data_IF_357783149196
#
_entry.id   IF_357783149196
#
_cell.length_a   1.000
_cell.length_b   1.000
_cell.length_c   1.000
_cell.angle_alpha   90.00
_cell.angle_beta   90.00
_cell.angle_gamma   90.00
#
_symmetry.space_group_name_H-M   'P 1'
#
loop_
_entity.id
_entity.type
_entity.pdbx_description
1 polymer ?
#
# COMPACT_ATOMS: atom_id res chain seq x y z
N UNK A 1 -4.48 -8.29 -13.15
CA UNK A 1 -2.86 -8.07 -12.49
C UNK A 1 -1.90 -7.26 -13.56
N UNK A 2 -0.55 -6.50 -13.04
CA UNK A 2 0.18 -5.70 -14.05
C UNK A 2 0.83 -6.33 -14.75
N UNK A 3 0.50 -8.15 -14.68
CA UNK A 3 1.60 -9.03 -15.63
C UNK A 3 0.26 -9.08 -16.81
N UNK A 4 -0.88 -9.15 -16.66
CA UNK A 4 -1.98 -9.06 -17.93
C UNK A 4 -1.58 -7.94 -18.93
N UNK A 5 -1.17 -8.16 -20.39
CA UNK A 5 -1.01 -6.96 -21.13
C UNK A 5 -2.19 -6.07 -20.95
N UNK A 6 -3.11 -6.40 -21.37
CA UNK A 6 -4.23 -5.16 -21.28
C UNK A 6 -4.52 -4.28 -20.09
N UNK A 7 -4.46 -4.65 -18.80
CA UNK A 7 -4.31 -4.24 -17.52
C UNK A 7 -2.65 -3.55 -17.51
N UNK A 8 -1.50 -3.76 -17.90
CA UNK A 8 -0.54 -3.09 -18.13
C UNK A 8 -0.70 -1.67 -19.15
N UNK A 9 -1.13 -2.14 -20.32
CA UNK A 9 -1.83 -0.91 -21.69
C UNK A 9 -2.20 0.37 -20.73
N UNK A 10 -3.44 0.07 -20.27
CA UNK A 10 -3.99 0.80 -19.33
C UNK A 10 -3.17 2.06 -18.39
N UNK A 11 -2.47 1.38 -17.32
CA UNK A 11 -1.96 1.86 -16.37
C UNK A 11 -0.85 3.03 -17.44
N UNK A 12 -0.10 2.25 -18.54
CA UNK A 12 0.88 3.07 -18.99
C UNK A 12 0.23 4.37 -20.32
N UNK A 13 -1.03 4.31 -20.58
CA UNK A 13 -1.81 5.06 -20.98
C UNK A 13 -2.36 6.76 -19.78
N UNK A 14 -2.39 5.85 -18.89
CA UNK A 14 -2.75 6.47 -18.00
C UNK A 14 -1.60 7.68 -17.43
N UNK A 15 -0.60 6.86 -17.06
CA UNK A 15 1.06 7.66 -16.81
C UNK A 15 0.87 8.63 -17.50
N UNK A 16 0.88 8.11 -19.18
CA UNK A 16 1.33 9.05 -19.99
C UNK A 16 -0.01 10.46 -19.86
N UNK A 17 -0.73 9.82 -19.75
CA UNK A 17 -1.63 11.46 -19.88
C UNK A 17 -1.78 12.30 -18.10
N UNK A 18 -1.29 11.49 -17.12
CA UNK A 18 -2.06 12.17 -15.91
C UNK A 18 -0.06 12.89 -15.44
N UNK A 19 0.44 12.20 -15.77
CA UNK A 19 2.02 12.65 -15.42
C UNK A 19 2.17 12.62 -14.23
N UNK A 20 1.95 11.72 -13.30
CA UNK A 20 1.85 11.75 -12.21
C UNK A 20 3.13 12.47 -11.17
N UNK A 21 3.49 13.10 -10.32
CA UNK A 21 5.18 13.10 -9.63
C UNK A 21 5.26 12.86 -8.92
N UNK A 22 4.38 11.58 -8.20
CA UNK A 22 4.63 9.84 -7.56
C UNK A 22 3.27 9.20 -7.54
N UNK A 23 3.57 7.85 -7.12
CA UNK A 23 2.62 6.96 -7.14
C UNK A 23 2.50 6.45 -5.79
N UNK A 24 1.50 5.92 -5.32
CA UNK A 24 0.99 5.35 -4.41
C UNK A 24 0.61 3.85 -4.38
N UNK A 25 1.39 3.08 -3.66
CA UNK A 25 0.88 1.17 -3.84
C UNK A 25 0.42 1.15 -2.77
N UNK A 26 -0.83 0.64 -2.45
CA UNK A 26 -1.65 0.15 -1.35
C UNK A 26 -1.75 -1.76 -1.44
N UNK A 27 -1.41 -2.33 -2.15
CA UNK A 27 -1.52 -3.63 -2.63
C UNK A 27 -0.49 -4.63 -1.68
N UNK A 28 0.35 -4.01 -1.21
CA UNK A 28 1.26 -5.82 -0.84
C UNK A 28 1.70 -6.52 -1.14
N UNK A 29 1.93 -6.38 -2.54
CA UNK A 29 3.19 -6.96 -3.37
C UNK A 29 3.64 -6.83 -4.31
N UNK A 30 4.83 -7.12 -4.28
CA UNK A 30 5.80 -6.93 -5.40
C UNK A 30 4.93 -7.22 -6.87
N UNK A 31 5.78 -6.57 -7.64
CA UNK A 31 5.99 -6.43 -8.70
C UNK A 31 6.60 -7.58 -9.79
N UNK A 32 7.53 -8.00 -9.26
CA UNK A 32 8.87 -9.54 -8.83
C UNK A 32 9.28 -8.89 -9.98
N UNK A 33 10.16 -8.01 -10.12
CA UNK A 33 11.31 -7.84 -11.06
C UNK A 33 12.35 -9.16 -10.81
N UNK A 34 12.52 -10.00 -12.30
CA UNK A 34 13.36 -10.59 -12.66
C UNK A 34 14.62 -10.13 -12.72
N UNK A 35 16.00 -10.55 -11.84
CA UNK A 35 17.19 -9.76 -12.39
C UNK A 35 17.26 -9.55 -14.21
N UNK A 36 17.04 -8.13 -14.53
CA UNK A 36 17.49 -7.67 -15.93
C UNK A 36 16.13 -7.43 -16.40
N UNK A 37 14.97 -7.24 -15.71
CA UNK A 37 13.78 -6.58 -16.27
C UNK A 37 13.30 -5.37 -15.64
N UNK A 38 12.61 -4.56 -16.24
CA UNK A 38 12.33 -3.34 -15.72
C UNK A 38 10.57 -3.52 -15.63
N UNK A 39 10.31 -3.03 -14.63
CA UNK A 39 8.84 -3.29 -14.25
C UNK A 39 8.22 -2.19 -15.02
N UNK A 40 6.90 -1.97 -14.56
CA UNK A 40 6.13 -0.28 -14.93
C UNK A 40 6.61 0.55 -14.17
N UNK A 41 6.97 0.05 -13.35
CA UNK A 41 7.25 1.25 -12.07
C UNK A 41 8.53 1.86 -12.32
N UNK A 42 9.25 0.82 -12.54
CA UNK A 42 10.62 1.34 -12.87
C UNK A 42 10.70 2.50 -14.30
N UNK A 43 9.84 1.87 -15.14
CA UNK A 43 9.37 3.03 -16.29
C UNK A 43 9.14 3.82 -16.13
N UNK A 44 8.13 4.23 -15.18
CA UNK A 44 7.38 5.54 -14.73
C UNK A 44 7.96 6.62 -14.37
N UNK A 45 9.86 6.11 -14.23
CA UNK A 45 10.30 7.06 -13.65
C UNK A 45 9.97 8.31 -12.68
N UNK A 46 9.24 8.13 -11.95
CA UNK A 46 8.57 8.65 -10.58
C UNK A 46 8.72 8.09 -9.51
N UNK A 47 8.83 8.54 -8.00
CA UNK A 47 9.08 7.70 -7.05
C UNK A 47 7.71 7.28 -6.30
N UNK A 48 7.77 5.86 -6.14
CA UNK A 48 6.87 5.02 -5.82
C UNK A 48 6.86 4.89 -4.49
N UNK A 49 5.54 4.79 -3.58
CA UNK A 49 5.22 5.03 -2.45
C UNK A 49 4.41 3.58 -2.01
N UNK A 50 5.43 2.99 -1.03
CA UNK A 50 4.49 1.93 -0.60
C UNK A 50 3.51 2.42 0.34
N UNK A 51 1.84 1.92 0.80
CA UNK A 51 1.11 2.37 1.97
C UNK A 51 0.90 0.91 2.71
N UNK A 52 0.95 0.68 4.43
CA UNK A 52 0.27 -0.53 4.69
C UNK A 52 -1.06 -0.24 4.88
N UNK A 53 -1.58 -0.98 4.21
CA UNK A 53 -3.55 -1.50 4.73
C UNK A 53 -3.23 -2.68 5.54
N UNK A 54 -2.91 -2.54 7.09
CA UNK A 54 -2.34 -3.30 7.85
C UNK A 54 -3.76 -4.63 8.02
N UNK A 55 -3.31 -5.53 8.57
CA UNK A 55 -4.21 -6.65 8.61
C UNK A 55 -4.23 -6.75 10.57
N UNK A 56 -2.77 -6.25 11.33
CA UNK A 56 -3.44 -5.93 12.76
C UNK A 56 -4.14 -4.89 12.70
N UNK A 57 -4.89 -5.02 13.95
CA UNK A 57 -5.53 -4.15 14.72
C UNK A 57 -4.71 -2.88 15.18
N UNK A 58 -5.26 -1.76 15.37
CA UNK A 58 -4.84 -0.55 15.35
C UNK A 58 -4.12 -0.85 17.12
N UNK A 59 -4.86 -0.93 18.17
CA UNK A 59 -4.45 -1.09 19.50
C UNK A 59 -2.96 -2.22 19.46
N UNK A 60 -3.09 -3.01 18.82
CA UNK A 60 -1.91 -4.19 18.57
C UNK A 60 -0.89 -3.38 18.01
N UNK A 61 -1.08 -2.67 16.99
CA UNK A 61 0.52 -1.94 16.18
C UNK A 61 1.18 -1.08 17.09
N UNK A 62 0.16 -0.17 17.99
CA UNK A 62 0.47 0.88 18.62
C UNK A 62 1.28 -0.05 19.76
N UNK A 63 0.91 -0.70 20.59
CA UNK A 63 1.34 -1.36 21.59
C UNK A 63 2.56 -2.17 21.12
N UNK A 64 2.64 -3.04 20.32
CA UNK A 64 4.09 -3.64 19.83
C UNK A 64 5.15 -3.07 19.36
N UNK A 65 6.17 -2.94 20.42
CA UNK A 65 7.74 -2.60 19.75
C UNK A 65 7.99 -2.63 18.00
N UNK A 66 7.88 -3.93 17.22
CA UNK A 66 7.62 -4.30 15.87
C UNK A 66 6.12 -3.89 15.27
N UNK A 67 5.36 -3.16 15.84
CA UNK A 67 4.42 -2.55 15.20
C UNK A 67 3.35 -3.11 14.50
N UNK A 68 4.29 -3.92 12.98
CA UNK A 68 3.01 -4.41 12.09
C UNK A 68 3.66 -6.18 12.62
N UNK A 69 2.68 -7.12 12.39
CA UNK A 69 2.63 -8.99 12.18
C UNK A 69 3.95 -9.31 11.53
N UNK A 70 4.41 -10.26 11.83
CA UNK A 70 5.61 -10.95 11.02
C UNK A 70 4.87 -11.61 9.28
N UNK A 71 3.98 -11.21 9.08
CA UNK A 71 2.93 -11.29 7.93
C UNK A 71 3.10 -10.07 6.99
N UNK A 72 2.35 -9.17 7.64
CA UNK A 72 2.12 -7.82 7.16
C UNK A 72 3.67 -7.12 6.98
N UNK A 73 4.73 -6.88 7.78
CA UNK A 73 5.89 -6.77 7.79
C UNK A 73 6.46 -7.32 6.70
N UNK A 74 6.44 -8.63 6.03
CA UNK A 74 7.29 -9.16 4.45
C UNK A 74 6.41 -8.78 3.59
N UNK A 75 4.87 -8.80 3.42
CA UNK A 75 4.16 -8.17 2.33
C UNK A 75 3.86 -6.62 2.38
N UNK A 76 4.21 -6.21 2.96
CA UNK A 76 4.22 -4.65 2.95
C UNK A 76 5.41 -3.75 2.98
N UNK A 77 6.25 -4.52 3.93
CA UNK A 77 7.67 -4.07 3.93
C UNK A 77 8.92 -4.41 2.67
N UNK A 78 9.21 -6.14 3.10
CA UNK A 78 10.47 -6.23 2.83
C UNK A 78 10.19 -6.69 1.13
N UNK A 79 9.13 -7.26 0.56
CA UNK A 79 9.32 -7.64 -0.88
C UNK A 79 8.86 -6.11 -1.60
N UNK A 80 8.39 -5.09 -1.06
CA UNK A 80 8.17 -3.71 -1.96
C UNK A 80 9.76 -3.07 -1.22
N UNK A 81 10.28 -3.26 -0.63
CA UNK A 81 11.63 -2.90 -0.77
C UNK A 81 12.80 -3.18 -1.32
N UNK A 82 12.47 -4.87 -1.40
CA UNK A 82 13.50 -4.96 -2.81
C UNK A 82 13.05 -5.17 -4.13
N UNK A 83 11.86 -4.03 -4.34
CA UNK A 83 10.95 -3.57 -5.60
C UNK A 83 11.93 -2.55 -5.83
N UNK A 84 12.63 -1.36 -5.10
CA UNK A 84 13.12 -0.34 -4.83
C UNK A 84 11.66 0.85 -4.16
N UNK A 85 10.90 0.60 -3.55
CA UNK A 85 9.71 1.20 -3.17
C UNK A 85 9.58 1.85 -2.14
N UNK A 86 9.60 3.18 -1.93
CA UNK A 86 9.58 3.93 -0.45
C UNK A 86 8.73 3.62 0.11
N UNK A 87 9.10 2.91 1.58
CA UNK A 87 7.71 2.93 2.13
C UNK A 87 7.25 4.09 3.07
N UNK A 88 5.93 4.61 2.79
CA UNK A 88 5.78 6.03 3.70
C UNK A 88 4.99 5.52 4.77
N UNK A 89 4.18 4.26 5.09
CA UNK A 89 3.56 3.93 6.71
C UNK A 89 2.65 3.26 6.31
N UNK A 90 1.92 3.08 7.54
CA UNK A 90 0.49 2.57 8.01
C UNK A 90 -0.43 4.08 7.96
N UNK A 91 -1.68 3.22 6.97
CA UNK A 91 -2.95 4.33 6.52
C UNK A 91 -3.92 3.79 7.30
N UNK A 92 -4.26 2.50 7.82
CA UNK A 92 -5.36 1.63 7.96
C UNK A 92 -5.64 0.41 8.78
N UNK A 93 -5.99 -0.22 9.77
CA UNK A 93 -5.86 -1.24 10.19
C UNK A 93 -7.40 -2.07 10.26
N UNK A 94 -7.04 -3.24 10.81
CA UNK A 94 -8.01 -4.47 10.91
C UNK A 94 -9.00 -4.04 12.03
N UNK A 95 -10.25 -3.50 11.97
CA UNK A 95 -11.23 -3.39 12.95
C UNK A 95 -12.31 -3.85 12.97
N UNK A 96 -13.32 -3.99 14.20
CA UNK A 96 -14.93 -4.35 13.92
C UNK A 96 -15.48 -3.62 13.36
N UNK A 97 -16.76 -3.94 12.12
CA UNK A 97 -17.38 -3.35 11.62
C UNK A 97 -18.88 -2.82 12.71
N UNK A 98 -19.58 -2.04 12.49
CA UNK A 98 -21.02 -1.71 13.75
C UNK A 98 -21.74 -2.98 13.43
N UNK A 99 -22.50 -4.06 14.35
CA UNK A 99 -23.00 -4.82 14.16
C UNK A 99 -24.11 -4.50 13.14
N UNK A 100 -24.52 -4.98 11.97
CA UNK A 100 -25.58 -5.53 11.16
C UNK A 100 -26.67 -6.09 11.90
N UNK A 101 -27.94 -5.64 11.84
CA UNK A 101 -28.66 -5.73 12.75
C UNK A 101 -29.81 -7.24 12.20
N UNK A 102 -29.78 -7.34 11.35
CA UNK A 102 -30.65 -8.71 10.56
C UNK A 102 -29.83 -9.51 10.58
N UNK A 103 -28.25 -9.54 10.62
CA UNK A 103 -27.48 -10.64 10.55
C UNK A 103 -26.66 -11.13 11.85
N UNK A 104 -27.24 -10.14 12.71
CA UNK A 104 -26.49 -9.93 14.49
C UNK A 104 -24.98 -10.40 14.30
N UNK A 105 -24.68 -9.65 13.08
CA UNK A 105 -22.74 -10.29 12.99
C UNK A 105 -22.46 -8.65 13.07
N UNK A 106 -20.83 -8.93 13.75
CA UNK A 106 -19.89 -8.03 13.44
C UNK A 106 -18.82 -8.16 12.37
N UNK A 107 -18.93 -7.92 10.88
CA UNK A 107 -17.90 -8.40 10.32
C UNK A 107 -16.33 -7.57 10.88
N UNK A 108 -15.14 -7.91 10.23
CA UNK A 108 -13.68 -7.47 10.38
C UNK A 108 -13.55 -6.72 8.74
N UNK A 109 -13.53 -5.23 8.91
CA UNK A 109 -13.09 -4.65 7.72
C UNK A 109 -11.35 -3.85 8.22
N UNK A 110 -11.14 -3.56 7.04
CA UNK A 110 -9.97 -2.63 7.27
C UNK A 110 -10.28 -1.11 7.06
N UNK A 111 -10.04 -0.22 8.38
CA UNK A 111 -10.61 0.92 8.18
C UNK A 111 -9.50 1.96 8.36
N UNK A 112 -9.67 3.04 7.18
CA UNK A 112 -8.39 3.99 6.88
C UNK A 112 -9.03 4.56 8.27
N UNK A 113 -7.28 5.47 9.28
CA UNK A 113 -7.25 5.74 10.06
C UNK A 113 -7.01 7.53 9.51
N UNK A 114 -7.95 8.65 9.96
CA UNK A 114 -7.37 9.84 9.65
C UNK A 114 -6.14 10.44 9.90
N UNK A 115 -5.25 10.07 11.05
CA UNK A 115 -4.27 10.97 11.41
C UNK A 115 -3.05 10.15 11.01
N UNK A 116 -3.15 8.97 10.66
CA UNK A 116 -1.91 8.23 9.50
C UNK A 116 -1.99 8.44 8.24
N UNK A 117 -2.89 9.01 7.95
CA UNK A 117 -3.13 9.49 6.06
C UNK A 117 -2.74 10.37 6.21
N UNK A 118 -3.36 11.38 6.89
CA UNK A 118 -2.83 12.83 6.77
C UNK A 118 -0.84 12.87 6.95
N UNK A 119 -0.37 12.14 8.09
CA UNK A 119 0.65 12.09 7.91
C UNK A 119 1.43 11.58 7.10
N UNK A 120 0.91 10.04 6.23
CA UNK A 120 1.40 10.08 5.25
C UNK A 120 1.56 10.36 3.60
N UNK A 121 0.07 11.48 3.82
CA UNK A 121 0.48 12.54 2.71
C UNK A 121 1.00 13.46 2.73
N UNK A 122 1.49 14.35 3.91
CA UNK A 122 2.14 15.40 3.83
C UNK A 122 3.52 14.94 3.84
N UNK A 123 4.20 13.12 4.16
CA UNK A 123 5.26 12.68 3.84
C UNK A 123 5.55 12.38 2.63
N UNK A 124 4.36 12.38 1.71
CA UNK A 124 5.05 12.21 0.25
C UNK A 124 4.89 13.58 -0.23
N UNK A 125 4.41 14.49 -0.02
CA UNK A 125 4.05 16.02 -0.11
C UNK A 125 5.81 16.72 -0.13
N UNK A 126 5.49 16.55 0.93
CA UNK A 126 7.44 16.57 1.32
C UNK A 126 8.61 16.35 0.72
N UNK A 127 8.25 15.21 -0.08
CA UNK A 127 9.63 14.16 -0.50
C UNK A 127 9.22 14.82 -2.27
N UNK A 128 7.64 14.64 -2.96
CA UNK A 128 7.67 14.91 -3.86
C UNK A 128 8.22 16.82 -4.44
#
# INVERSE_FOLDING_TARGET
SLKDPTSLAFVETALATLKPAAIITATAFASGAEPGFETLFDRAGVPVFQVIVATTRRDLWQNNQRGLAPADLAMHVVLPELDGRILAGAISFKGESETDPALAFRAFANRPEPDRVAQVANRIEAFV
#
